data_IF_653401038923
#
_entry.id   IF_653401038923
#
_cell.length_a   1.000
_cell.length_b   1.000
_cell.length_c   1.000
_cell.angle_alpha   90.00
_cell.angle_beta   90.00
_cell.angle_gamma   90.00
#
_symmetry.space_group_name_H-M   'P 1'
#
loop_
_entity.id
_entity.type
_entity.pdbx_description
1 polymer ?
#
# COMPACT_ATOMS: atom_id res chain seq x y z
N UNK A 1 -1.18 -11.07 13.50
CA UNK A 1 0.24 -10.91 13.19
C UNK A 1 0.36 -9.24 12.10
N UNK A 2 1.36 -9.26 12.67
CA UNK A 2 1.73 -7.83 11.90
C UNK A 2 2.49 -7.33 11.23
N UNK A 3 1.88 -6.67 9.80
CA UNK A 3 2.47 -6.74 8.68
C UNK A 3 1.69 -7.14 7.25
N UNK A 4 1.46 -6.76 6.06
CA UNK A 4 1.25 -7.48 4.96
C UNK A 4 1.85 -8.08 3.89
N UNK A 5 1.75 -9.29 3.83
CA UNK A 5 2.10 -10.59 2.54
C UNK A 5 1.32 -10.32 1.50
N UNK A 6 2.14 -10.19 0.38
CA UNK A 6 2.13 -9.45 -0.79
C UNK A 6 2.68 -10.41 -1.57
N UNK A 7 2.22 -11.26 -2.60
CA UNK A 7 2.66 -12.10 -4.01
C UNK A 7 2.39 -10.59 -5.05
N UNK A 8 3.90 -10.59 -5.75
CA UNK A 8 3.98 -9.44 -6.41
C UNK A 8 3.36 -10.13 -7.15
N UNK A 9 3.35 -11.46 -8.39
CA UNK A 9 3.31 -11.92 -9.76
C UNK A 9 1.54 -11.89 -9.94
N UNK A 10 0.97 -12.00 -8.30
CA UNK A 10 -0.87 -12.14 -8.41
C UNK A 10 -0.97 -10.94 -8.57
N UNK A 11 -0.58 -9.64 -7.81
CA UNK A 11 -0.91 -8.35 -7.35
C UNK A 11 -0.97 -7.75 -8.96
N UNK A 12 0.23 -7.69 -9.77
CA UNK A 12 0.85 -7.30 -10.59
C UNK A 12 -0.72 -7.49 -11.71
N UNK A 13 -0.61 -8.93 -11.42
CA UNK A 13 -1.86 -9.40 -12.76
C UNK A 13 -3.31 -9.12 -12.55
N UNK A 14 -3.75 -9.19 -11.15
CA UNK A 14 -5.40 -8.85 -10.55
C UNK A 14 -5.77 -7.68 -10.22
N UNK A 15 -4.44 -6.81 -9.96
CA UNK A 15 -4.65 -5.50 -9.28
C UNK A 15 -3.99 -4.43 -9.95
N UNK A 16 -3.10 -4.47 -10.91
CA UNK A 16 -2.19 -3.45 -11.49
C UNK A 16 -2.71 -3.82 -13.25
N UNK A 17 -2.78 -4.95 -13.53
CA UNK A 17 -2.81 -5.20 -15.45
C UNK A 17 -4.21 -4.28 -15.21
N UNK A 18 -4.57 -3.61 -16.10
CA UNK A 18 -5.63 -2.75 -16.81
C UNK A 18 -6.19 -4.08 -17.36
N UNK A 19 -7.16 -4.74 -16.56
CA UNK A 19 -8.21 -5.82 -17.12
C UNK A 19 -9.34 -5.63 -17.51
N UNK A 20 -8.96 -5.62 -19.02
CA UNK A 20 -10.23 -5.11 -20.21
C UNK A 20 -10.66 -3.92 -19.85
N UNK A 21 -9.83 -2.96 -19.93
CA UNK A 21 -10.61 -1.55 -21.11
C UNK A 21 -10.77 -2.09 -22.52
N UNK A 22 -11.01 -3.45 -22.42
CA UNK A 22 -11.43 -4.24 -24.11
C UNK A 22 -12.35 -5.00 -24.29
N UNK A 23 -13.52 -4.53 -23.63
CA UNK A 23 -15.23 -4.75 -24.89
C UNK A 23 -15.11 -3.20 -24.98
N UNK A 24 -15.07 -3.35 -26.32
CA UNK A 24 -15.92 -4.04 -27.61
C UNK A 24 -17.37 -2.78 -26.97
N UNK A 25 -17.14 -2.07 -28.11
CA UNK A 25 -18.86 -1.13 -28.01
C UNK A 25 -19.19 -0.44 -27.19
N UNK A 26 -19.34 1.21 -26.99
CA UNK A 26 -19.76 2.14 -26.63
C UNK A 26 -20.96 1.58 -25.24
N UNK A 27 -20.87 1.60 -24.63
CA UNK A 27 -21.46 2.16 -23.26
C UNK A 27 -21.09 1.43 -21.67
N UNK A 28 -20.44 2.09 -21.04
CA UNK A 28 -20.40 2.09 -20.00
C UNK A 28 -19.46 1.47 -19.07
N UNK A 29 -18.41 0.80 -19.38
CA UNK A 29 -17.12 0.51 -18.67
C UNK A 29 -17.09 1.17 -17.16
N UNK A 30 -17.62 0.74 -16.26
CA UNK A 30 -17.43 1.68 -15.20
C UNK A 30 -16.02 0.32 -14.35
N UNK A 31 -15.03 1.69 -14.39
CA UNK A 31 -13.86 1.15 -13.77
C UNK A 31 -14.36 0.89 -12.30
N UNK A 32 -13.17 -0.17 -12.36
CA UNK A 32 -13.62 -1.30 -11.33
C UNK A 32 -13.13 -0.20 -9.70
N UNK A 33 -13.85 -0.39 -8.96
CA UNK A 33 -14.05 1.04 -8.00
C UNK A 33 -12.89 0.28 -7.07
N UNK A 34 -12.55 -0.65 -6.65
CA UNK A 34 -11.12 -1.42 -5.97
C UNK A 34 -9.92 -1.80 -6.79
N UNK A 35 -10.24 -1.21 -8.16
CA UNK A 35 -8.88 -1.50 -8.78
C UNK A 35 -7.83 0.05 -8.61
N UNK A 36 -6.32 -0.50 -8.49
CA UNK A 36 -5.20 0.92 -8.34
C UNK A 36 -5.27 1.13 -9.57
N UNK A 37 -5.39 3.17 -9.54
CA UNK A 37 -4.65 3.42 -10.66
C UNK A 37 -3.57 3.84 -10.96
N UNK A 38 -2.97 2.49 -11.10
CA UNK A 38 -1.18 2.09 -10.97
C UNK A 38 -1.19 1.17 -11.72
N UNK A 39 -0.27 1.17 -12.55
CA UNK A 39 0.40 -0.16 -13.46
C UNK A 39 1.55 -0.85 -13.51
N UNK A 40 2.38 -0.25 -12.09
CA UNK A 40 3.55 -0.78 -11.96
C UNK A 40 3.41 -0.87 -10.36
N UNK A 41 3.52 -2.11 -9.82
CA UNK A 41 4.08 -2.01 -8.46
C UNK A 41 5.20 -1.31 -7.89
N UNK A 42 5.82 -0.94 -8.21
CA UNK A 42 6.51 0.34 -7.82
C UNK A 42 6.00 1.39 -6.89
N UNK A 43 4.86 1.89 -7.67
CA UNK A 43 3.70 2.82 -6.83
C UNK A 43 3.13 2.14 -5.85
N UNK A 44 2.55 0.90 -5.63
CA UNK A 44 2.24 0.28 -4.51
C UNK A 44 3.33 0.28 -3.75
N UNK A 45 4.71 -0.07 -3.65
CA UNK A 45 5.53 -0.08 -2.51
C UNK A 45 5.91 1.30 -2.34
N UNK A 46 5.80 2.35 -3.15
CA UNK A 46 6.30 3.71 -2.91
C UNK A 46 4.98 4.37 -2.00
N UNK A 47 3.88 4.14 -1.79
CA UNK A 47 2.59 4.29 -1.10
C UNK A 47 2.96 3.36 0.37
N UNK A 48 3.33 2.80 0.07
CA UNK A 48 3.72 1.65 1.66
C UNK A 48 4.44 2.45 2.94
N UNK A 49 5.68 2.79 1.84
CA UNK A 49 7.01 3.91 2.16
C UNK A 49 6.67 5.06 2.91
N UNK A 50 5.31 5.62 2.30
CA UNK A 50 4.89 6.84 2.56
C UNK A 50 4.34 6.82 3.88
N UNK A 51 3.60 5.57 4.43
CA UNK A 51 2.79 5.37 5.37
C UNK A 51 3.85 4.77 6.50
N UNK A 52 5.10 4.09 6.03
CA UNK A 52 5.60 3.79 7.56
C UNK A 52 5.99 2.59 7.31
N UNK A 53 5.37 2.14 6.26
CA UNK A 53 5.81 0.08 5.78
C UNK A 53 7.20 -0.10 5.70
N UNK A 54 8.07 -0.71 5.97
CA UNK A 54 9.13 -1.40 5.51
C UNK A 54 8.94 -2.88 5.30
N UNK A 55 9.92 -2.71 4.20
CA UNK A 55 10.46 -4.16 3.84
C UNK A 55 10.93 -5.47 4.94
N UNK A 56 10.63 -6.35 5.30
CA UNK A 56 11.18 -7.38 6.12
C UNK A 56 11.95 -8.54 5.15
N UNK A 57 12.74 -8.20 5.57
CA UNK A 57 14.20 -8.99 4.89
C UNK A 57 13.56 -10.66 5.41
N UNK A 58 13.72 -11.28 4.47
CA UNK A 58 12.91 -12.59 4.44
C UNK A 58 14.18 -13.62 5.63
N UNK A 59 14.06 -13.98 6.80
CA UNK A 59 15.01 -14.50 7.07
C UNK A 59 15.01 -16.02 7.09
N UNK A 60 14.31 -16.76 6.15
CA UNK A 60 14.41 -18.25 5.34
C UNK A 60 15.61 -18.45 4.71
N UNK A 61 16.59 -18.49 5.60
CA UNK A 61 18.38 -18.55 4.91
C UNK A 61 18.52 -19.45 3.91
N UNK A 62 17.21 -20.07 3.43
CA UNK A 62 17.32 -21.33 2.88
C UNK A 62 15.91 -21.87 1.44
N UNK A 63 16.41 -21.31 0.49
CA UNK A 63 15.53 -21.41 -0.80
C UNK A 63 16.29 -21.10 -1.95
N UNK A 64 16.46 -21.44 -2.38
CA UNK A 64 17.11 -21.58 -4.10
C UNK A 64 17.06 -20.93 -4.96
N UNK A 65 18.19 -20.14 -5.63
CA UNK A 65 17.82 -18.90 -6.75
C UNK A 65 16.85 -19.20 -7.89
N UNK A 66 15.73 -20.37 -7.83
CA UNK A 66 14.68 -20.74 -8.39
C UNK A 66 13.49 -20.37 -7.94
N UNK A 67 13.24 -20.31 -6.70
CA UNK A 67 11.60 -21.25 -5.97
C UNK A 67 11.04 -20.36 -4.56
N UNK A 68 12.03 -18.83 -4.72
CA UNK A 68 10.84 -18.59 -3.67
C UNK A 68 10.28 -17.31 -3.78
N UNK A 69 9.45 -17.76 -5.04
CA UNK A 69 8.99 -16.54 -5.76
C UNK A 69 7.64 -15.62 -5.22
N UNK A 70 7.41 -14.58 -5.19
CA UNK A 70 6.95 -13.43 -5.16
C UNK A 70 6.48 -12.91 -3.92
N UNK A 71 6.65 -13.93 -3.21
CA UNK A 71 6.17 -13.23 -1.38
C UNK A 71 6.93 -12.05 -0.91
N UNK A 72 6.26 -10.78 -0.93
CA UNK A 72 6.96 -10.10 0.01
C UNK A 72 6.62 -9.37 1.19
N UNK A 73 7.11 -9.37 2.27
CA UNK A 73 6.29 -8.74 3.85
C UNK A 73 6.56 -7.45 3.72
N UNK A 74 5.83 -6.91 4.25
CA UNK A 74 5.64 -5.31 4.78
C UNK A 74 5.28 -5.23 6.10
N UNK A 75 6.21 -4.82 6.84
CA UNK A 75 5.90 -4.15 8.27
C UNK A 75 5.15 -3.00 8.82
N UNK A 76 4.56 -2.79 9.76
CA UNK A 76 4.03 -1.25 10.22
C UNK A 76 3.57 -1.56 11.96
N UNK A 77 4.02 -0.68 13.05
CA UNK A 77 3.92 -1.30 14.26
C UNK A 77 2.43 -0.87 13.92
N UNK A 78 1.69 -0.14 13.57
CA UNK A 78 0.67 0.24 13.68
C UNK A 78 -0.40 -0.17 12.88
N UNK A 79 0.07 -1.44 11.88
CA UNK A 79 -1.34 -2.50 11.51
C UNK A 79 -1.18 -4.04 11.89
N UNK A 80 -1.86 -3.87 12.40
CA UNK A 80 -2.48 -5.03 12.83
C UNK A 80 -4.41 -5.37 12.56
N UNK A 81 -4.40 -6.87 12.33
CA UNK A 81 -5.29 -7.60 11.62
C UNK A 81 -6.80 -7.24 13.15
N UNK A 82 -5.93 -7.90 14.19
CA UNK A 82 -6.88 -7.91 15.83
C UNK A 82 -7.47 -6.29 16.26
N UNK A 83 -6.57 -5.30 15.43
CA UNK A 83 -6.52 -4.18 16.00
C UNK A 83 -6.57 -2.66 14.67
N UNK A 84 -7.68 -3.15 14.53
CA UNK A 84 -7.92 -1.63 13.57
C UNK A 84 -8.06 -0.48 13.36
N UNK A 85 -8.09 -0.39 14.93
CA UNK A 85 -8.05 0.88 16.10
C UNK A 85 -6.66 1.69 15.43
N UNK A 86 -5.63 0.74 14.98
CA UNK A 86 -4.13 1.33 15.03
C UNK A 86 -4.00 1.79 13.71
N UNK A 87 -4.54 1.57 13.31
CA UNK A 87 -5.18 2.20 11.06
C UNK A 87 -5.11 3.43 11.22
N UNK A 88 -5.76 4.14 12.71
CA UNK A 88 -5.64 5.71 12.47
C UNK A 88 -4.44 6.43 12.88
N UNK A 89 -3.34 5.67 13.14
CA UNK A 89 -2.19 5.89 13.54
C UNK A 89 -1.46 6.04 12.62
N UNK A 90 -1.77 5.19 11.37
CA UNK A 90 -1.04 5.25 10.07
C UNK A 90 -1.21 6.41 9.20
N UNK A 91 -0.31 7.33 8.78
CA UNK A 91 -0.69 8.83 8.64
C UNK A 91 0.49 9.05 7.49
N UNK A 92 0.28 9.22 6.61
CA UNK A 92 1.25 10.07 4.90
C UNK A 92 2.27 10.76 5.50
N UNK A 93 3.43 10.43 5.01
CA UNK A 93 4.99 10.76 5.54
C UNK A 93 4.96 11.78 4.33
N UNK A 94 3.97 13.22 4.11
CA UNK A 94 4.34 14.12 3.66
C UNK A 94 5.77 14.82 3.66
N UNK A 95 6.46 15.73 2.54
CA UNK A 95 7.49 16.76 3.43
C UNK A 95 7.26 17.24 4.45
N UNK A 96 5.84 18.04 4.66
CA UNK A 96 4.97 18.82 6.20
C UNK A 96 5.04 18.04 7.13
N UNK A 97 5.27 16.33 6.89
CA UNK A 97 5.05 15.47 7.93
C UNK A 97 6.38 14.44 7.94
N UNK A 98 7.10 14.48 7.57
CA UNK A 98 8.43 13.89 7.21
C UNK A 98 9.36 14.98 8.52
N UNK A 99 8.74 16.10 8.89
CA UNK A 99 9.70 16.87 9.89
C UNK A 99 9.51 17.52 10.64
N UNK A 100 7.88 16.91 10.78
CA UNK A 100 7.53 16.81 12.48
C UNK A 100 7.79 15.92 13.66
N UNK A 101 8.00 14.81 13.55
CA UNK A 101 8.78 13.86 13.83
C UNK A 101 10.05 13.88 14.69
N UNK A 102 10.93 14.61 13.64
CA UNK A 102 12.09 14.98 13.82
C UNK A 102 11.81 16.08 15.26
N UNK A 103 11.24 16.87 14.49
CA UNK A 103 10.56 18.01 15.46
C UNK A 103 10.20 17.80 16.92
N UNK A 104 9.64 16.72 17.41
CA UNK A 104 8.77 16.05 18.57
C UNK A 104 7.49 15.95 18.37
N UNK A 105 6.60 16.72 17.16
CA UNK A 105 5.61 17.35 16.91
C UNK A 105 4.64 15.95 16.23
N UNK A 106 3.51 15.74 16.87
CA UNK A 106 2.81 14.80 16.46
C UNK A 106 1.93 14.88 15.01
N UNK A 107 1.98 14.39 14.44
CA UNK A 107 1.61 14.49 12.97
C UNK A 107 0.25 14.32 12.65
N UNK A 108 -0.49 16.02 13.04
CA UNK A 108 -1.87 15.80 12.84
C UNK A 108 -2.73 14.86 11.68
N UNK A 109 -3.57 14.73 11.46
CA UNK A 109 -4.04 13.69 10.53
C UNK A 109 -5.00 14.75 9.73
N UNK A 110 -4.98 15.55 8.42
CA UNK A 110 -5.81 16.31 7.88
C UNK A 110 -7.02 16.19 8.37
N UNK A 111 -7.33 17.26 8.77
CA UNK A 111 -8.97 17.43 9.32
C UNK A 111 -9.42 18.04 7.71
N UNK A 112 -10.64 17.50 7.96
CA UNK A 112 -11.48 17.14 6.57
C UNK A 112 -11.51 18.49 6.29
N UNK A 113 -11.83 18.95 5.38
CA UNK A 113 -11.89 20.34 4.66
C UNK A 113 -12.79 20.75 4.63
N UNK A 114 -13.10 22.16 5.36
CA UNK A 114 -13.78 23.06 5.76
C UNK A 114 -14.67 23.56 4.67
N UNK A 115 -13.98 23.28 2.93
CA UNK A 115 -15.38 23.21 1.75
C UNK A 115 -16.39 22.26 1.79
N UNK A 116 -17.16 22.36 2.73
CA UNK A 116 -18.45 22.20 2.33
C UNK A 116 -19.53 23.29 2.71
N UNK A 117 -19.64 24.13 1.21
CA UNK A 117 -20.95 24.83 1.87
C UNK A 117 -22.23 24.72 1.33
#
# INVERSE_FOLDING_TARGET
AQGLLVDRSLFERELLSPGDAHGGDGEGARPNPDAFQATHFGSFVRQLNLYGFHRVPSRVGSAEPGDAGGWLHFRSPNFHHERPDLLLRIRRLTRANRQRPAAGLEVRSRQPSRFQQ
#
